data_IF_959389525779
#
_entry.id   IF_959389525779
#
_cell.length_a   1.000
_cell.length_b   1.000
_cell.length_c   1.000
_cell.angle_alpha   90.00
_cell.angle_beta   90.00
_cell.angle_gamma   90.00
#
_symmetry.space_group_name_H-M   'P 1'
#
loop_
_entity.id
_entity.type
_entity.pdbx_description
1 polymer ?
#
# COMPACT_ATOMS: atom_id res chain seq x y z
N UNK A 1 -7.97 2.16 -6.37
CA UNK A 1 -6.74 3.50 -6.38
C UNK A 1 -5.99 3.37 -8.07
N UNK A 2 -5.95 4.45 -8.93
CA UNK A 2 -5.31 4.66 -10.06
C UNK A 2 -3.98 5.42 -10.14
N UNK A 3 -3.42 5.46 -10.84
CA UNK A 3 -1.92 6.22 -10.76
C UNK A 3 -2.13 7.71 -10.88
N UNK A 4 -3.14 8.21 -11.27
CA UNK A 4 -3.52 9.75 -11.18
C UNK A 4 -3.94 10.02 -9.69
N UNK A 5 -4.94 9.15 -9.18
CA UNK A 5 -5.48 9.39 -7.87
C UNK A 5 -3.83 9.16 -6.96
N UNK A 6 -2.98 8.56 -6.94
CA UNK A 6 -1.72 8.45 -5.97
C UNK A 6 -1.09 9.93 -6.35
N UNK A 7 -1.02 10.33 -7.68
CA UNK A 7 0.28 11.45 -7.90
C UNK A 7 -0.87 12.66 -6.87
N UNK A 8 -2.17 12.97 -6.99
CA UNK A 8 -2.84 13.99 -6.72
C UNK A 8 -2.46 13.97 -5.05
N UNK A 9 -2.86 12.31 -4.24
CA UNK A 9 -2.12 12.22 -2.82
C UNK A 9 -1.11 13.03 -2.56
N UNK A 10 0.19 12.45 -3.81
CA UNK A 10 1.43 12.76 -3.38
C UNK A 10 1.92 14.49 -3.84
N UNK A 11 0.97 15.19 -4.26
CA UNK A 11 0.63 16.79 -4.82
C UNK A 11 1.78 16.24 -5.97
N UNK A 12 1.90 15.31 -6.75
CA UNK A 12 2.73 15.44 -7.77
C UNK A 12 2.04 15.90 -8.97
N UNK A 13 2.54 16.38 -9.79
CA UNK A 13 2.05 17.45 -11.01
C UNK A 13 2.44 16.83 -12.59
N UNK A 14 3.74 15.95 -12.33
CA UNK A 14 4.07 15.52 -13.58
C UNK A 14 4.23 14.29 -13.87
N UNK A 15 4.18 13.97 -15.43
CA UNK A 15 4.37 12.31 -15.48
C UNK A 15 5.99 11.96 -15.57
N UNK A 16 6.85 12.87 -14.89
CA UNK A 16 8.24 12.67 -15.10
C UNK A 16 8.57 11.06 -14.22
N UNK A 17 7.79 10.89 -12.97
CA UNK A 17 8.09 9.74 -12.32
C UNK A 17 6.77 8.29 -12.24
N UNK A 18 5.95 8.74 -13.37
CA UNK A 18 4.93 7.78 -13.50
C UNK A 18 5.42 6.23 -13.26
N UNK A 19 6.09 6.19 -14.33
CA UNK A 19 6.79 4.41 -13.95
C UNK A 19 7.26 4.18 -12.82
N UNK A 20 7.89 4.95 -12.16
CA UNK A 20 8.20 4.84 -11.27
C UNK A 20 7.31 4.31 -10.34
N UNK A 21 6.24 5.33 -9.68
CA UNK A 21 5.32 5.39 -9.11
C UNK A 21 4.65 4.31 -9.45
N UNK A 22 4.08 4.09 -10.60
CA UNK A 22 3.46 2.43 -10.93
C UNK A 22 4.09 0.98 -10.09
N UNK A 23 5.42 1.30 -10.61
CA UNK A 23 6.30 -0.05 -9.71
C UNK A 23 6.32 0.08 -8.14
N UNK A 24 6.32 1.50 -7.47
CA UNK A 24 6.01 1.72 -6.26
C UNK A 24 5.06 1.28 -5.53
N UNK A 25 3.74 1.34 -6.58
CA UNK A 25 2.08 0.84 -6.40
C UNK A 25 2.48 -0.29 -6.44
N UNK A 26 2.52 -0.89 -7.09
CA UNK A 26 2.36 -2.51 -7.82
C UNK A 26 3.23 -3.04 -6.30
N UNK A 27 4.29 -2.82 -5.78
CA UNK A 27 5.10 -3.21 -4.73
C UNK A 27 4.61 -3.49 -3.40
N UNK A 28 3.71 -2.28 -3.15
CA UNK A 28 3.11 -1.63 -1.89
C UNK A 28 1.86 -2.27 -1.85
N UNK A 29 0.95 -2.38 -3.02
CA UNK A 29 0.01 -3.34 -3.23
C UNK A 29 0.27 -5.14 -2.29
N UNK A 30 1.36 -5.49 -3.21
CA UNK A 30 1.36 -6.69 -3.14
C UNK A 30 2.10 -6.73 -1.52
N UNK A 31 2.92 -6.03 -0.97
CA UNK A 31 3.59 -6.40 0.16
C UNK A 31 2.32 -6.13 0.86
N UNK A 32 1.05 -5.13 1.40
CA UNK A 32 -0.10 -5.38 1.92
C UNK A 32 -0.85 -6.64 2.06
N UNK A 33 -0.92 -7.09 0.83
CA UNK A 33 -1.61 -8.18 0.19
C UNK A 33 -1.30 -9.42 0.93
N UNK A 34 0.31 -9.68 0.44
CA UNK A 34 0.93 -10.55 1.21
C UNK A 34 1.07 -10.32 2.83
N UNK A 35 1.15 -9.72 3.12
CA UNK A 35 1.54 -9.80 4.79
C UNK A 35 -0.10 -10.06 5.43
N UNK A 36 -0.77 -9.74 4.97
CA UNK A 36 -2.56 -10.31 5.06
C UNK A 36 -2.87 -12.07 4.74
N UNK A 37 -1.85 -12.69 3.47
CA UNK A 37 -2.69 -13.73 3.61
C UNK A 37 -1.95 -13.99 2.32
N UNK A 38 -1.25 -15.70 1.72
CA UNK A 38 -0.66 -16.17 0.62
C UNK A 38 -1.96 -16.82 0.35
N UNK A 39 -3.48 -16.74 0.25
CA UNK A 39 -4.60 -16.95 -0.63
C UNK A 39 -4.34 -16.30 -2.29
N UNK A 40 -4.41 -17.21 -2.77
CA UNK A 40 -5.09 -16.45 -4.49
C UNK A 40 -6.08 -16.07 -4.95
N UNK A 41 -7.31 -15.96 -3.65
CA UNK A 41 -8.16 -15.68 -4.19
C UNK A 41 -8.53 -14.17 -3.42
N UNK A 42 -6.96 -13.76 -2.50
CA UNK A 42 -7.31 -12.43 -1.74
C UNK A 42 -7.86 -11.48 -2.23
N UNK A 43 -7.42 -11.48 -3.29
CA UNK A 43 -7.68 -10.37 -4.54
C UNK A 43 -9.12 -9.50 -4.03
N UNK A 44 -9.78 -10.40 -4.33
CA UNK A 44 -11.19 -9.94 -3.91
C UNK A 44 -11.71 -9.22 -2.55
N UNK A 45 -10.94 -9.69 -1.97
CA UNK A 45 -11.24 -8.66 -0.23
C UNK A 45 -10.65 -7.13 -0.37
N UNK A 46 -9.76 -7.00 -1.00
CA UNK A 46 -8.98 -6.07 -0.90
C UNK A 46 -9.51 -4.98 -2.12
N UNK A 47 -10.46 -5.34 -2.99
CA UNK A 47 -11.39 -4.41 -4.74
C UNK A 47 -12.38 -3.76 -3.53
N UNK A 48 -12.34 -2.48 -4.16
CA UNK A 48 -13.15 -1.46 -3.58
C UNK A 48 -12.98 -0.79 -2.51
N UNK A 49 -11.76 -1.40 -1.43
CA UNK A 49 -11.67 -1.07 -0.28
C UNK A 49 -10.71 0.29 0.36
N UNK A 50 -11.35 0.69 0.62
CA UNK A 50 -10.93 2.46 0.82
C UNK A 50 -9.81 2.54 2.01
N UNK A 51 -9.94 1.35 3.24
CA UNK A 51 -8.78 1.24 4.37
C UNK A 51 -7.73 0.68 3.55
N UNK A 52 -7.48 0.10 2.61
CA UNK A 52 -6.71 -1.01 1.35
C UNK A 52 -5.72 0.43 0.94
N UNK A 53 -6.74 1.28 0.17
CA UNK A 53 -6.20 2.19 -0.70
C UNK A 53 -5.48 2.99 -0.04
N UNK A 54 -6.00 3.78 1.50
CA UNK A 54 -5.54 4.35 2.40
C UNK A 54 -3.98 3.87 2.95
N UNK A 55 -3.94 2.59 3.18
CA UNK A 55 -2.47 1.96 3.48
C UNK A 55 -1.86 1.91 2.33
N UNK A 56 -1.99 1.38 1.55
CA UNK A 56 -1.28 1.93 -0.21
C UNK A 56 -0.79 3.53 -0.13
N UNK A 57 -1.60 4.27 -0.27
CA UNK A 57 -1.43 5.68 -0.52
C UNK A 57 -0.07 5.93 0.59
N UNK A 58 -0.07 5.44 1.56
CA UNK A 58 0.96 5.74 3.19
C UNK A 58 2.17 5.31 2.52
N UNK A 59 2.23 4.05 1.98
CA UNK A 59 3.80 3.07 1.88
C UNK A 59 3.92 3.83 0.80
N UNK A 60 3.28 4.23 -0.59
CA UNK A 60 3.98 4.48 -1.63
C UNK A 60 4.64 5.78 -1.05
N UNK A 61 3.60 6.89 -0.69
CA UNK A 61 4.42 8.40 -0.28
C UNK A 61 5.70 7.80 0.58
N UNK A 62 5.59 7.14 1.56
CA UNK A 62 7.10 7.15 2.41
C UNK A 62 7.77 6.47 1.29
N UNK A 63 7.89 5.78 0.33
CA UNK A 63 8.87 4.97 -0.39
C UNK A 63 9.17 5.64 -1.44
N UNK A 64 8.50 7.06 -2.06
CA UNK A 64 8.62 7.86 -3.00
C UNK A 64 9.30 8.98 -2.38
N UNK A 65 9.28 9.05 -0.70
CA UNK A 65 9.95 10.53 -0.37
C UNK A 65 11.52 9.99 -0.21
N UNK A 66 11.71 8.35 0.34
CA UNK A 66 12.60 7.59 1.33
C UNK A 66 13.34 6.49 0.16
N UNK A 67 13.67 7.27 -0.76
CA UNK A 67 14.40 6.85 -2.39
C UNK A 67 16.11 6.65 -1.89
N UNK A 68 16.48 6.98 -0.80
CA UNK A 68 18.07 6.69 -0.34
C UNK A 68 18.00 5.64 0.58
N UNK A 69 18.86 4.29 0.54
CA UNK A 69 19.41 3.93 1.14
C UNK A 69 20.23 4.25 2.57
N UNK A 70 20.52 5.11 2.65
CA UNK A 70 21.31 5.97 3.87
C UNK A 70 20.43 7.37 4.24
N UNK A 71 19.44 7.08 5.58
CA UNK A 71 19.29 8.18 6.00
C UNK A 71 19.94 8.99 7.18
N UNK A 72 20.31 9.79 7.26
CA UNK A 72 20.75 10.71 8.60
C UNK A 72 19.59 10.82 9.93
N UNK A 73 18.70 10.21 9.83
CA UNK A 73 17.34 9.95 10.19
C UNK A 73 16.99 8.40 10.92
N UNK A 74 16.68 7.61 11.69
CA UNK A 74 15.99 6.31 12.59
C UNK A 74 14.76 6.48 11.18
N UNK A 75 14.90 6.06 9.68
CA UNK A 75 13.95 5.27 9.19
C UNK A 75 13.21 4.10 10.29
N UNK A 76 12.18 4.35 10.25
CA UNK A 76 11.09 3.18 10.14
C UNK A 76 10.89 2.41 9.06
N UNK A 77 10.92 1.54 9.03
CA UNK A 77 11.05 0.54 7.67
C UNK A 77 9.70 0.54 7.19
N UNK A 78 8.88 0.93 8.29
CA UNK A 78 6.80 0.93 7.41
C UNK A 78 5.99 2.19 8.09
N UNK A 79 5.73 2.73 7.36
CA UNK A 79 5.04 4.12 8.01
C UNK A 79 4.16 3.50 9.23
N UNK A 80 4.14 4.59 10.28
CA UNK A 80 3.29 4.48 11.61
C UNK A 80 1.68 4.51 10.66
N UNK A 81 0.54 3.56 10.94
CA UNK A 81 -0.41 3.35 9.83
C UNK A 81 -0.69 1.93 9.49
N UNK A 82 0.49 1.59 8.04
CA UNK A 82 0.24 0.72 7.66
C UNK A 82 0.33 -0.98 8.30
N UNK A 83 1.07 -1.01 9.79
CA UNK A 83 0.72 -1.85 10.28
C UNK A 83 -0.34 -2.17 10.80
N UNK A 84 -0.95 -1.06 11.49
CA UNK A 84 -2.36 -1.10 12.06
C UNK A 84 -3.54 -1.73 10.98
N UNK A 85 -3.50 -1.13 9.80
CA UNK A 85 -4.22 -1.80 8.44
C UNK A 85 -4.27 -3.09 8.61
N UNK A 86 -2.51 -3.48 8.12
CA UNK A 86 -2.42 -4.78 7.56
C UNK A 86 -3.11 -5.87 9.71
N UNK A 87 -2.34 -5.39 10.59
CA UNK A 87 -3.19 -6.31 11.96
C UNK A 87 -4.74 -6.33 11.69
N UNK A 88 -5.73 -4.99 11.12
CA UNK A 88 -6.87 -5.40 10.60
C UNK A 88 -7.43 -6.49 9.83
N UNK A 89 -6.79 -6.12 8.48
CA UNK A 89 -6.91 -6.97 7.52
C UNK A 89 -6.55 -8.61 8.13
N UNK A 90 -5.97 -8.60 8.74
CA UNK A 90 -5.71 -9.99 8.96
C UNK A 90 -6.76 -10.65 10.03
N UNK A 91 -7.15 -9.81 10.96
CA UNK A 91 -8.75 -10.28 11.77
C UNK A 91 -9.97 -10.52 10.43
N UNK A 92 -9.85 -9.37 9.40
CA UNK A 92 -10.76 -9.42 8.81
C UNK A 92 -10.90 -10.68 7.91
N UNK A 93 -9.74 -10.80 7.14
CA UNK A 93 -10.10 -11.88 5.91
C UNK A 93 -10.65 -13.27 6.31
N UNK A 94 -10.25 -13.58 7.56
CA UNK A 94 -10.63 -15.10 7.90
C UNK A 94 -12.58 -15.18 7.52
N UNK A 95 -13.09 -14.36 8.38
CA UNK A 95 -14.49 -13.75 8.31
C UNK A 95 -14.99 -13.38 6.98
N UNK A 96 -14.53 -13.10 6.46
CA UNK A 96 -15.11 -12.43 5.23
C UNK A 96 -15.01 -13.96 4.37
N UNK A 97 -13.74 -14.92 4.41
CA UNK A 97 -13.74 -16.50 3.48
C UNK A 97 -14.86 -16.95 4.00
N UNK A 98 -14.88 -17.02 5.12
CA UNK A 98 -16.17 -18.06 5.62
C UNK A 98 -17.95 -17.28 5.52
N UNK A 99 -18.15 -16.40 4.74
CA UNK A 99 -19.40 -15.39 4.56
C UNK A 99 -19.61 -15.79 2.78
N UNK A 100 -18.83 -16.03 2.31
CA UNK A 100 -18.70 -16.23 0.53
C UNK A 100 -19.47 -18.10 0.72
#
# INVERSE_FOLDING_TARGET
>A
MTLEELKHALRITHDLDDKMLETIKAASEKFIKDSVTLSKERDAFFIDNPCFDDAVMMLCGHRYENRSAVSNKNLQEVPFGVMSYIQQFKGEYPSWTTDD
#
